data_IF_597169540025
#
_entry.id   IF_597169540025
#
_cell.length_a   1.000
_cell.length_b   1.000
_cell.length_c   1.000
_cell.angle_alpha   90.00
_cell.angle_beta   90.00
_cell.angle_gamma   90.00
#
_symmetry.space_group_name_H-M   'P 1'
#
loop_
_entity.id
_entity.type
_entity.pdbx_description
1 polymer ?
#
# COMPACT_ATOMS: atom_id res chain seq x y z
N UNK A 1 -55.86 59.09 20.57
CA UNK A 1 -55.00 58.03 21.49
C UNK A 1 -54.29 57.46 20.04
N UNK A 2 -52.89 57.88 19.25
CA UNK A 2 -51.71 57.39 18.58
C UNK A 2 -51.97 56.89 17.25
N UNK A 3 -51.02 57.81 16.47
CA UNK A 3 -50.69 57.23 15.28
C UNK A 3 -49.49 56.69 15.26
N UNK A 4 -48.14 56.92 14.71
CA UNK A 4 -47.46 55.72 13.19
C UNK A 4 -46.20 55.68 13.22
N UNK A 5 -46.12 54.66 12.58
CA UNK A 5 -44.81 54.36 11.36
C UNK A 5 -43.45 54.01 13.03
N UNK A 6 -42.74 53.17 12.47
CA UNK A 6 -40.94 53.67 12.10
C UNK A 6 -40.82 52.30 11.73
N UNK A 7 -39.77 52.06 10.56
CA UNK A 7 -38.74 51.52 9.67
C UNK A 7 -37.76 51.58 10.84
N UNK A 8 -37.30 50.20 10.68
CA UNK A 8 -35.79 50.25 11.03
C UNK A 8 -34.95 48.97 9.92
N UNK A 9 -34.05 49.80 9.91
CA UNK A 9 -32.67 49.15 8.77
C UNK A 9 -32.10 47.82 9.51
N UNK A 10 -31.68 46.88 9.69
CA UNK A 10 -30.16 46.92 9.60
C UNK A 10 -29.92 45.45 8.70
N UNK A 11 -29.04 45.66 7.54
CA UNK A 11 -28.00 45.62 7.22
C UNK A 11 -27.23 44.08 6.77
N UNK A 12 -27.29 44.06 5.72
CA UNK A 12 -26.45 43.46 4.98
C UNK A 12 -24.97 42.60 5.48
N UNK A 13 -25.31 40.88 4.88
CA UNK A 13 -24.13 40.89 5.00
C UNK A 13 -23.73 39.56 3.28
N UNK A 14 -23.83 39.68 2.19
CA UNK A 14 -24.08 38.68 1.68
C UNK A 14 -22.27 38.16 1.34
N UNK A 15 -21.46 37.10 1.78
CA UNK A 15 -20.25 36.14 1.61
C UNK A 15 -20.38 35.99 0.15
N UNK A 16 -19.45 36.72 -0.82
CA UNK A 16 -19.21 36.22 -1.72
C UNK A 16 -18.67 35.03 -1.49
N UNK A 17 -18.37 34.02 -2.54
CA UNK A 17 -17.61 33.39 -3.05
C UNK A 17 -16.48 34.06 -3.77
N UNK A 18 -15.47 33.68 -2.70
CA UNK A 18 -13.92 34.00 -3.30
C UNK A 18 -13.33 32.79 -3.71
N UNK A 19 -13.30 32.76 -4.90
CA UNK A 19 -12.05 31.68 -5.82
C UNK A 19 -10.71 31.85 -5.09
N UNK A 20 -9.87 30.80 -5.10
CA UNK A 20 -8.40 31.04 -4.57
C UNK A 20 -7.66 31.91 -5.92
N UNK A 21 -6.34 33.11 -5.76
CA UNK A 21 -5.87 33.49 -6.87
C UNK A 21 -4.76 32.10 -7.47
N UNK A 22 -4.10 32.27 -8.62
CA UNK A 22 -3.55 31.74 -9.48
C UNK A 22 -2.23 31.99 -8.56
N UNK A 23 -1.59 31.33 -8.14
CA UNK A 23 -0.04 30.90 -7.74
C UNK A 23 0.78 31.07 -8.94
N UNK A 24 1.14 32.15 -9.54
CA UNK A 24 2.59 31.98 -10.75
C UNK A 24 3.47 31.90 -9.70
N UNK A 25 3.97 30.41 -10.00
CA UNK A 25 5.25 29.66 -8.85
C UNK A 25 6.41 30.38 -10.22
N UNK A 26 6.89 31.46 -10.74
CA UNK A 26 8.15 32.22 -11.63
C UNK A 26 9.28 30.75 -10.98
N UNK A 27 9.21 29.89 -11.76
CA UNK A 27 10.19 28.58 -11.33
C UNK A 27 11.37 28.52 -12.44
N UNK A 28 12.00 29.61 -11.43
CA UNK A 28 13.32 30.16 -11.67
C UNK A 28 14.76 28.88 -11.62
N UNK A 29 15.06 27.89 -12.69
CA UNK A 29 15.97 27.06 -13.05
C UNK A 29 17.30 27.37 -12.25
N UNK A 30 18.05 26.50 -11.44
CA UNK A 30 19.29 26.82 -11.22
C UNK A 30 20.32 26.44 -12.70
N UNK A 31 21.02 27.16 -12.69
CA UNK A 31 22.25 27.13 -14.10
C UNK A 31 22.82 25.72 -14.21
N UNK A 32 22.69 25.04 -15.28
CA UNK A 32 23.39 23.92 -15.44
C UNK A 32 24.63 24.13 -15.41
N UNK A 33 26.01 23.35 -14.70
CA UNK A 33 27.03 23.22 -14.48
C UNK A 33 27.72 23.00 -16.29
N UNK A 34 28.63 23.24 -16.70
CA UNK A 34 29.69 23.20 -18.01
C UNK A 34 29.72 22.10 -18.44
N UNK A 35 29.79 21.53 -19.64
CA UNK A 35 29.77 20.19 -20.61
C UNK A 35 31.24 20.53 -20.40
N UNK A 36 32.14 19.70 -19.50
CA UNK A 36 33.10 18.88 -19.62
C UNK A 36 33.47 17.84 -21.02
N UNK A 37 33.77 18.03 -22.32
CA UNK A 37 33.65 17.83 -23.61
C UNK A 37 35.01 16.88 -22.95
N UNK A 38 35.35 15.74 -22.85
CA UNK A 38 36.00 14.97 -22.77
C UNK A 38 36.12 14.40 -24.11
N UNK A 39 37.34 15.52 -24.76
CA UNK A 39 38.26 15.07 -25.82
C UNK A 39 38.87 13.30 -25.42
N UNK A 40 38.24 12.24 -25.91
CA UNK A 40 38.60 11.06 -26.80
C UNK A 40 39.37 11.09 -27.85
N UNK A 41 40.57 11.85 -27.53
CA UNK A 41 41.72 11.36 -28.52
C UNK A 41 41.61 9.98 -29.03
N UNK A 42 41.08 9.97 -30.50
CA UNK A 42 41.08 8.50 -30.86
C UNK A 42 42.49 8.13 -31.29
N UNK A 43 42.88 7.09 -30.93
CA UNK A 43 44.35 6.57 -31.46
C UNK A 43 44.22 5.33 -32.74
N UNK A 44 44.49 6.09 -33.70
CA UNK A 44 44.23 5.01 -35.10
C UNK A 44 45.28 4.22 -34.59
N UNK A 45 45.16 2.80 -34.22
CA UNK A 45 46.29 1.66 -34.62
C UNK A 45 45.83 1.01 -35.92
N UNK A 46 46.47 1.13 -36.48
CA UNK A 46 46.80 0.73 -37.49
C UNK A 46 46.91 -0.76 -37.90
N UNK A 47 45.81 -0.70 -38.56
CA UNK A 47 45.77 -2.61 -39.45
C UNK A 47 47.03 -3.00 -39.99
N UNK A 48 47.97 -3.65 -39.59
CA UNK A 48 48.73 -4.23 -40.02
C UNK A 48 48.54 -5.57 -40.29
N UNK A 49 47.88 -6.73 -41.62
CA UNK A 49 47.95 -8.04 -42.07
C UNK A 49 49.29 -8.36 -41.95
N UNK A 50 49.53 -9.57 -41.15
CA UNK A 50 50.41 -10.46 -41.92
C UNK A 50 49.73 -11.66 -41.12
N UNK A 51 49.32 -12.56 -43.06
CA UNK A 51 48.99 -14.05 -42.80
C UNK A 51 50.11 -14.96 -42.88
N UNK A 52 50.41 -15.86 -42.58
CA UNK A 52 50.82 -17.35 -42.93
C UNK A 52 51.19 -18.33 -42.22
N UNK A 53 50.37 -19.21 -41.52
CA UNK A 53 50.76 -20.78 -41.46
C UNK A 53 51.57 -21.44 -40.04
N UNK A 54 50.78 -22.17 -38.79
CA UNK A 54 51.45 -23.05 -38.74
C UNK A 54 49.90 -23.87 -38.74
N UNK A 55 49.68 -25.21 -39.38
CA UNK A 55 49.01 -26.44 -38.62
C UNK A 55 49.34 -27.08 -37.50
N UNK A 56 48.69 -26.89 -36.49
CA UNK A 56 48.54 -28.16 -35.54
C UNK A 56 47.51 -28.27 -34.77
N UNK A 57 46.15 -29.31 -34.60
CA UNK A 57 45.43 -29.32 -33.57
C UNK A 57 45.72 -29.70 -32.43
N UNK A 58 46.01 -28.84 -31.77
CA UNK A 58 46.48 -29.59 -30.24
C UNK A 58 45.58 -28.79 -29.32
N UNK A 59 44.85 -29.23 -28.68
CA UNK A 59 43.92 -29.46 -27.70
C UNK A 59 44.51 -28.44 -26.17
N UNK A 60 43.88 -27.05 -26.66
CA UNK A 60 44.12 -26.12 -25.39
C UNK A 60 42.31 -25.01 -25.61
N UNK A 61 41.47 -26.40 -24.99
CA UNK A 61 40.72 -25.72 -24.58
C UNK A 61 40.80 -24.59 -23.26
N UNK A 62 40.52 -22.88 -23.60
CA UNK A 62 40.88 -21.94 -22.51
C UNK A 62 40.19 -22.77 -21.03
N UNK A 63 41.02 -22.21 -20.04
CA UNK A 63 40.04 -23.04 -18.63
C UNK A 63 39.01 -22.25 -18.33
N UNK A 64 38.11 -22.81 -18.68
CA UNK A 64 36.42 -22.20 -18.36
C UNK A 64 36.67 -20.90 -17.19
N UNK A 65 36.18 -19.62 -17.79
CA UNK A 65 36.46 -18.88 -16.77
C UNK A 65 35.85 -19.13 -15.50
N UNK A 66 37.06 -18.85 -14.36
CA UNK A 66 36.59 -19.60 -13.10
C UNK A 66 35.81 -18.01 -12.61
N UNK A 67 34.54 -17.88 -12.72
CA UNK A 67 33.81 -16.65 -12.60
C UNK A 67 34.20 -16.52 -10.74
N UNK A 68 34.94 -15.59 -10.54
CA UNK A 68 35.64 -15.50 -9.18
C UNK A 68 33.94 -14.40 -8.55
N UNK A 69 32.94 -15.10 -7.80
CA UNK A 69 31.94 -14.61 -7.23
C UNK A 69 32.87 -14.29 -5.80
N UNK A 70 33.60 -13.42 -5.77
CA UNK A 70 33.59 -12.53 -4.76
C UNK A 70 31.79 -12.35 -3.82
N UNK A 71 32.49 -12.51 -2.68
CA UNK A 71 30.92 -12.85 -2.19
C UNK A 71 29.96 -11.27 -1.65
N UNK A 72 30.26 -10.44 -2.66
CA UNK A 72 29.12 -9.48 -3.01
C UNK A 72 27.88 -10.14 -3.60
N UNK A 73 27.02 -10.66 -2.60
CA UNK A 73 25.70 -10.74 -2.98
C UNK A 73 25.14 -9.65 -4.24
N UNK A 74 24.83 -10.15 -5.40
CA UNK A 74 24.62 -9.13 -6.87
C UNK A 74 23.36 -8.37 -6.28
N UNK A 75 23.39 -7.39 -6.86
CA UNK A 75 22.03 -6.16 -6.60
C UNK A 75 20.73 -6.86 -6.28
N UNK A 76 20.10 -7.67 -6.51
CA UNK A 76 18.85 -8.50 -6.25
C UNK A 76 19.14 -8.84 -4.98
N UNK A 77 20.07 -9.52 -4.55
CA UNK A 77 20.18 -10.50 -3.21
C UNK A 77 20.93 -8.89 -2.82
N UNK A 78 21.19 -8.21 -2.49
CA UNK A 78 21.51 -6.88 -1.68
C UNK A 78 19.83 -6.59 -1.32
N UNK A 79 19.39 -5.95 -2.34
CA UNK A 79 18.29 -5.26 -2.53
C UNK A 79 16.83 -6.36 -1.61
N UNK A 80 17.38 -7.63 -1.50
CA UNK A 80 16.29 -8.76 -0.91
C UNK A 80 16.53 -8.19 0.77
N UNK A 81 18.15 -8.10 0.76
CA UNK A 81 18.21 -7.91 2.50
C UNK A 81 17.77 -6.84 2.82
N UNK A 82 18.01 -6.10 1.83
CA UNK A 82 17.33 -4.37 2.70
C UNK A 82 15.85 -4.35 2.80
N UNK A 83 15.02 -5.38 2.13
CA UNK A 83 13.41 -5.06 2.43
C UNK A 83 13.23 -5.92 3.45
N UNK A 84 14.26 -7.19 3.88
CA UNK A 84 14.22 -7.98 4.94
C UNK A 84 14.24 -7.09 6.26
N UNK A 85 14.91 -6.05 6.13
CA UNK A 85 15.53 -5.23 7.65
C UNK A 85 14.64 -3.97 7.27
N UNK A 86 13.74 -3.60 6.33
CA UNK A 86 12.74 -2.70 6.29
C UNK A 86 11.35 -3.27 6.42
N UNK A 87 11.11 -5.24 6.94
CA UNK A 87 10.29 -5.56 6.87
C UNK A 87 9.07 -4.41 7.85
N UNK A 88 9.43 -3.99 9.30
CA UNK A 88 8.65 -3.81 10.17
C UNK A 88 7.86 -2.68 9.30
N UNK A 89 8.50 -2.13 8.77
CA UNK A 89 7.74 -0.91 7.86
C UNK A 89 6.44 -1.24 6.95
N UNK A 90 6.82 -2.38 6.08
CA UNK A 90 6.23 -2.94 5.16
C UNK A 90 4.58 -3.27 6.02
N UNK A 91 5.16 -4.22 7.24
CA UNK A 91 4.21 -4.49 8.04
C UNK A 91 3.35 -3.64 9.05
N UNK A 92 3.87 -2.26 9.11
CA UNK A 92 2.98 -1.47 9.99
C UNK A 92 1.34 -1.36 9.65
N UNK A 93 0.82 -1.36 8.60
CA UNK A 93 -0.35 -1.33 8.27
C UNK A 93 -1.29 -2.60 8.74
N UNK A 94 -0.78 -3.53 8.79
CA UNK A 94 -1.43 -4.85 9.29
C UNK A 94 -1.20 -4.73 10.64
N UNK A 95 -0.34 -4.43 11.29
CA UNK A 95 -0.73 -4.68 12.63
C UNK A 95 -1.52 -3.13 13.06
N UNK A 96 -1.24 -2.05 12.81
CA UNK A 96 -2.78 -0.99 13.05
C UNK A 96 -3.94 -1.44 12.52
N UNK A 97 -4.28 -2.41 11.35
CA UNK A 97 -5.34 -3.09 11.79
C UNK A 97 -6.14 -4.17 12.51
N UNK A 98 -4.83 -5.26 12.81
CA UNK A 98 -5.06 -6.04 13.64
C UNK A 98 -5.42 -5.54 15.00
N UNK A 99 -4.92 -4.10 15.80
CA UNK A 99 -4.99 -3.75 17.06
C UNK A 99 -6.32 -3.22 16.55
N UNK A 100 -7.08 -1.99 15.96
CA UNK A 100 -8.50 -2.14 15.99
C UNK A 100 -9.31 -2.94 15.58
N UNK A 101 -8.97 -4.50 15.22
CA UNK A 101 -10.32 -5.32 14.72
C UNK A 101 -9.45 -6.16 16.51
N UNK A 102 -8.44 -6.25 16.77
CA UNK A 102 -8.74 -7.13 18.87
C UNK A 102 -9.18 -5.85 19.27
N UNK A 103 -9.22 -4.56 19.51
CA UNK A 103 -9.36 -3.63 20.23
C UNK A 103 -11.25 -3.52 20.57
N UNK A 104 -11.98 -3.57 19.05
CA UNK A 104 -13.09 -3.66 18.92
C UNK A 104 -13.78 -5.18 19.42
N UNK A 105 -13.15 -6.43 19.07
CA UNK A 105 -13.29 -7.44 19.70
C UNK A 105 -13.22 -7.64 21.20
N UNK A 106 -12.34 -7.26 21.67
CA UNK A 106 -12.17 -7.26 23.34
C UNK A 106 -13.59 -6.14 23.80
N UNK A 107 -13.64 -5.15 22.65
CA UNK A 107 -15.07 -4.19 23.66
C UNK A 107 -16.12 -5.12 23.68
N UNK A 108 -16.56 -6.12 22.43
CA UNK A 108 -17.59 -6.67 22.09
C UNK A 108 -17.62 -8.17 23.61
N UNK A 109 -16.95 -8.26 23.82
CA UNK A 109 -16.36 -9.32 25.01
C UNK A 109 -16.60 -9.44 26.11
N UNK A 110 -16.16 -7.94 26.61
CA UNK A 110 -15.82 -7.54 27.77
C UNK A 110 -17.28 -7.31 29.24
N UNK A 111 -17.92 -7.99 28.32
CA UNK A 111 -19.43 -8.54 29.37
C UNK A 111 -20.49 -7.69 30.15
N UNK A 112 -20.00 -6.32 29.48
CA UNK A 112 -20.92 -4.91 30.22
C UNK A 112 -22.31 -5.25 29.40
N UNK A 113 -23.23 -5.58 30.53
CA UNK A 113 -24.74 -5.65 30.39
C UNK A 113 -25.26 -4.62 30.04
N UNK A 114 -24.70 -3.54 30.16
CA UNK A 114 -25.22 -2.38 29.15
C UNK A 114 -24.25 -2.13 28.04
N UNK A 115 -24.38 -2.09 26.63
CA UNK A 115 -23.79 -1.71 26.06
C UNK A 115 -24.77 0.10 25.56
N UNK A 116 -24.07 1.00 25.50
CA UNK A 116 -24.61 2.05 25.30
C UNK A 116 -24.08 2.55 23.69
N UNK A 117 -25.16 3.67 23.07
CA UNK A 117 -24.59 3.98 21.97
C UNK A 117 -23.21 4.51 21.91
N UNK A 118 -22.55 5.23 22.43
CA UNK A 118 -21.16 5.57 22.28
C UNK A 118 -20.45 3.97 22.17
N UNK A 119 -20.66 2.98 23.00
CA UNK A 119 -19.64 1.65 22.65
C UNK A 119 -19.72 1.48 21.27
N UNK A 120 -21.02 1.57 20.75
CA UNK A 120 -21.15 0.83 19.56
C UNK A 120 -20.82 2.02 18.45
N UNK A 121 -20.91 3.23 18.74
CA UNK A 121 -19.92 4.40 17.62
C UNK A 121 -18.71 4.35 17.63
N UNK A 122 -17.97 3.73 18.99
CA UNK A 122 -16.35 3.30 19.19
C UNK A 122 -16.01 1.99 18.42
N UNK A 123 -16.96 0.93 18.99
CA UNK A 123 -16.59 -0.25 17.75
C UNK A 123 -16.79 -0.13 16.57
N UNK A 124 -18.07 0.46 15.38
CA UNK A 124 -17.83 1.36 14.54
C UNK A 124 -16.59 2.38 13.95
N UNK A 125 -15.92 3.06 15.04
CA UNK A 125 -14.77 3.85 14.30
C UNK A 125 -13.68 2.80 14.23
N UNK A 126 -13.57 2.08 15.53
CA UNK A 126 -12.84 1.08 15.33
C UNK A 126 -12.55 0.04 14.00
N UNK A 127 -13.66 -0.60 13.36
CA UNK A 127 -14.32 -1.29 12.41
C UNK A 127 -13.83 -0.58 11.25
N UNK A 128 -14.04 0.93 10.96
CA UNK A 128 -14.16 1.94 9.80
C UNK A 128 -12.62 2.40 10.20
N UNK A 129 -12.04 2.07 10.90
CA UNK A 129 -10.09 2.49 11.01
C UNK A 129 -9.59 1.15 10.85
N UNK A 130 -9.51 -0.20 10.59
CA UNK A 130 -9.06 -1.17 10.33
C UNK A 130 -9.59 -1.55 8.84
N UNK A 131 -10.93 -1.19 8.17
CA UNK A 131 -11.25 -1.21 6.86
C UNK A 131 -10.80 -0.10 6.32
N UNK A 132 -10.35 0.93 6.33
CA UNK A 132 -9.51 2.07 5.72
C UNK A 132 -8.49 1.85 4.76
N UNK A 133 -8.13 0.79 5.48
CA UNK A 133 -6.56 0.05 4.65
C UNK A 133 -6.98 -0.55 3.17
N UNK A 134 -8.15 -1.01 2.76
CA UNK A 134 -9.28 -1.60 1.86
C UNK A 134 -10.49 -1.05 1.70
N UNK A 135 -10.87 0.15 1.44
CA UNK A 135 -12.34 0.72 0.95
C UNK A 135 -13.22 -0.31 0.48
N UNK A 136 -13.66 -0.55 1.71
CA UNK A 136 -15.24 -1.33 1.92
C UNK A 136 -16.45 -0.83 1.02
N UNK A 137 -16.90 0.65 0.91
CA UNK A 137 -17.68 1.80 0.74
C UNK A 137 -18.46 1.21 -0.63
N UNK A 138 -19.67 0.63 -0.59
CA UNK A 138 -20.87 0.79 -1.44
C UNK A 138 -20.86 1.64 -2.67
N UNK A 139 -20.52 1.49 -3.82
CA UNK A 139 -19.86 1.91 -4.44
C UNK A 139 -20.96 2.52 -5.54
N UNK A 140 -21.55 4.07 -4.80
CA UNK A 140 -22.55 4.74 -5.78
C UNK A 140 -21.71 5.17 -6.79
N UNK A 141 -21.68 4.58 -8.06
CA UNK A 141 -21.42 4.99 -9.38
C UNK A 141 -19.94 5.97 -9.69
N UNK A 142 -19.90 6.80 -8.89
CA UNK A 142 -18.90 8.03 -9.37
C UNK A 142 -17.50 7.73 -8.66
N UNK A 143 -17.31 6.95 -7.32
CA UNK A 143 -15.86 6.78 -7.15
C UNK A 143 -15.27 5.46 -8.37
N UNK A 144 -15.87 4.25 -8.79
CA UNK A 144 -15.66 3.64 -9.72
C UNK A 144 -15.07 4.26 -10.61
N UNK A 145 -15.55 5.91 -11.06
CA UNK A 145 -14.73 6.19 -12.52
C UNK A 145 -13.29 6.97 -12.17
N UNK A 146 -13.22 7.43 -10.96
CA UNK A 146 -11.84 6.99 -10.63
C UNK A 146 -10.88 6.75 -9.74
N UNK A 147 -11.60 5.47 -9.31
CA UNK A 147 -10.50 4.06 -9.36
C UNK A 147 -10.22 3.31 -10.76
N UNK A 148 -10.69 3.75 -11.38
CA UNK A 148 -10.30 3.27 -12.76
C UNK A 148 -9.36 4.26 -13.49
N UNK A 149 -8.66 4.97 -12.80
CA UNK A 149 -7.31 6.35 -13.10
C UNK A 149 -6.20 5.31 -12.50
N UNK A 150 -6.16 4.63 -12.19
CA UNK A 150 -4.77 3.91 -11.45
C UNK A 150 -4.35 4.34 -9.65
N UNK A 151 -5.20 4.86 -9.27
CA UNK A 151 -4.84 4.83 -8.17
C UNK A 151 -5.81 3.23 -7.18
N UNK A 152 -5.22 2.44 -6.51
CA UNK A 152 -5.05 1.56 -5.76
C UNK A 152 -5.99 1.73 -4.36
N UNK A 153 -7.08 1.78 -4.40
CA UNK A 153 -7.81 2.12 -2.87
C UNK A 153 -7.25 1.06 -1.62
N UNK A 154 -6.78 0.16 -1.88
CA UNK A 154 -6.29 -0.85 -0.45
C UNK A 154 -4.60 -0.87 -0.62
N UNK A 155 -4.51 -0.17 0.68
CA UNK A 155 -2.88 -0.26 1.22
C UNK A 155 -2.69 -1.42 1.03
N UNK A 156 -3.56 -2.34 1.80
CA UNK A 156 -2.58 -4.10 1.60
C UNK A 156 -2.19 -4.51 0.26
N UNK A 157 -2.37 -3.47 -0.99
CA UNK A 157 -2.44 -4.17 -2.43
C UNK A 157 -1.19 -3.76 -2.66
N UNK A 158 -0.65 -2.28 -2.15
CA UNK A 158 0.54 -1.82 -1.91
C UNK A 158 1.42 -2.49 -1.47
N UNK A 159 1.07 -3.00 -0.31
CA UNK A 159 2.09 -3.62 0.54
C UNK A 159 2.28 -5.16 -0.08
N UNK A 160 1.63 -5.68 -0.72
CA UNK A 160 1.82 -7.07 -1.34
C UNK A 160 2.94 -6.63 -2.97
N UNK A 161 2.49 -5.36 -3.52
CA UNK A 161 3.46 -4.98 -4.93
C UNK A 161 4.40 -4.46 -4.05
N UNK A 162 5.14 -4.18 -2.91
CA UNK A 162 6.12 -3.76 -2.28
C UNK A 162 6.93 -5.43 -1.80
N UNK A 163 6.28 -6.34 -1.01
CA UNK A 163 6.77 -7.49 -0.68
C UNK A 163 6.90 -8.15 -1.99
N UNK A 164 6.39 -8.38 -2.68
CA UNK A 164 7.01 -9.25 -4.17
C UNK A 164 7.63 -8.62 -5.11
N UNK A 165 8.18 -7.63 -4.81
CA UNK A 165 8.61 -6.32 -6.11
C UNK A 165 9.92 -6.99 -6.52
N UNK A 166 10.54 -8.07 -5.96
CA UNK A 166 11.67 -8.82 -6.53
C UNK A 166 11.51 -10.16 -6.93
N UNK A 167 10.26 -10.69 -6.69
CA UNK A 167 9.67 -11.83 -7.68
C UNK A 167 9.28 -11.60 -9.21
N UNK A 168 8.96 -12.76 -9.57
CA UNK A 168 8.53 -12.55 -11.24
C UNK A 168 6.96 -12.66 -10.80
N UNK A 169 6.34 -12.15 -11.78
CA UNK A 169 4.88 -11.98 -11.83
C UNK A 169 4.50 -13.51 -11.76
N UNK A 170 4.48 -14.59 -12.03
CA UNK A 170 4.21 -16.16 -11.92
C UNK A 170 5.17 -16.65 -10.90
N UNK A 171 5.37 -16.19 -10.01
CA UNK A 171 6.46 -16.81 -8.86
C UNK A 171 5.35 -16.61 -7.83
N UNK A 172 4.84 -18.67 -7.24
CA UNK A 172 3.98 -19.27 -6.50
C UNK A 172 3.20 -17.88 -5.22
N UNK A 173 4.68 -17.48 -4.59
CA UNK A 173 4.74 -16.57 -3.29
C UNK A 173 3.88 -15.65 -2.99
N UNK A 174 4.08 -15.00 -4.47
CA UNK A 174 3.48 -14.19 -5.01
C UNK A 174 1.84 -14.02 -5.48
N UNK A 175 1.50 -14.85 -6.16
CA UNK A 175 0.19 -15.25 -6.50
C UNK A 175 -0.47 -15.61 -5.38
N UNK A 176 0.20 -16.79 -4.27
CA UNK A 176 -0.86 -16.67 -2.74
C UNK A 176 -0.76 -15.26 -2.20
N UNK A 177 0.20 -14.83 -2.28
CA UNK A 177 -0.03 -13.73 -1.30
C UNK A 177 -1.48 -12.79 -1.73
N UNK A 178 -1.30 -12.34 -3.29
CA UNK A 178 -2.42 -12.23 -4.00
C UNK A 178 -3.92 -12.59 -3.61
N UNK A 179 -3.71 -14.22 -3.45
CA UNK A 179 -4.89 -14.83 -3.27
C UNK A 179 -5.38 -14.60 -1.50
N UNK A 180 -4.18 -14.48 -0.96
CA UNK A 180 -4.26 -14.22 0.64
C UNK A 180 -4.95 -12.67 0.57
N UNK A 181 -4.28 -12.24 -0.13
CA UNK A 181 -5.33 -10.50 -0.19
C UNK A 181 -6.67 -10.08 -0.46
N UNK A 182 -6.88 -11.17 -1.24
CA UNK A 182 -8.59 -10.74 -1.70
C UNK A 182 -9.21 -12.06 -1.06
N UNK A 183 -8.94 -12.90 -0.20
CA UNK A 183 -9.58 -13.59 0.96
C UNK A 183 -9.40 -12.17 2.03
N UNK A 184 -8.77 -11.35 2.57
CA UNK A 184 -8.96 -10.69 3.29
C UNK A 184 -10.01 -9.59 3.67
N UNK A 185 -9.75 -9.07 1.43
CA UNK A 185 -11.11 -8.08 1.32
C UNK A 185 -12.28 -8.42 1.15
N UNK A 186 -12.41 -9.67 1.10
CA UNK A 186 -13.71 -10.65 1.07
C UNK A 186 -14.25 -10.68 2.46
N UNK A 187 -13.10 -11.16 3.89
CA UNK A 187 -13.75 -11.27 5.00
C UNK A 187 -14.09 -9.94 5.67
N UNK A 188 -13.14 -9.05 5.22
CA UNK A 188 -13.96 -7.48 5.45
C UNK A 188 -15.07 -6.84 5.04
N UNK A 189 -15.00 -7.05 3.79
CA UNK A 189 -16.95 -6.88 2.62
C UNK A 189 -17.81 -7.96 3.81
N UNK A 190 -17.63 -9.11 4.50
CA UNK A 190 -18.80 -9.87 5.35
C UNK A 190 -18.92 -9.11 6.56
N UNK A 191 -17.55 -9.11 7.31
CA UNK A 191 -17.24 -7.77 8.50
C UNK A 191 -18.32 -6.60 8.58
N UNK A 192 -18.01 -5.89 6.94
CA UNK A 192 -19.00 -4.62 7.03
C UNK A 192 -19.87 -5.04 7.08
N UNK A 193 -20.77 -5.95 6.21
CA UNK A 193 -22.32 -6.40 5.70
C UNK A 193 -22.86 -7.11 7.36
N UNK A 194 -22.22 -7.67 8.18
CA UNK A 194 -22.87 -7.91 9.42
C UNK A 194 -22.75 -6.90 10.68
N UNK A 195 -21.57 -5.72 10.40
CA UNK A 195 -21.73 -4.49 11.28
C UNK A 195 -22.90 -3.40 10.70
N UNK A 196 -22.89 -3.53 9.44
CA UNK A 196 -24.24 -2.49 8.91
C UNK A 196 -25.57 -3.67 9.52
N UNK A 197 -25.87 -4.36 9.31
CA UNK A 197 -26.95 -5.23 9.55
C UNK A 197 -27.36 -5.66 11.21
N UNK A 198 -26.22 -6.02 12.24
CA UNK A 198 -26.61 -6.51 13.55
C UNK A 198 -26.91 -5.29 14.37
N UNK A 199 -28.58 -5.37 15.24
CA UNK A 199 -28.42 -4.80 16.45
C UNK A 199 -27.60 -4.80 17.62
N UNK A 200 -26.16 -4.63 17.82
CA UNK A 200 -25.14 -4.72 19.08
C UNK A 200 -26.13 -4.94 20.41
N UNK A 201 -27.11 -4.41 20.70
CA UNK A 201 -27.93 -4.22 21.70
C UNK A 201 -28.09 -5.77 22.40
N UNK A 202 -28.41 -6.84 21.30
CA UNK A 202 -28.73 -8.19 21.32
C UNK A 202 -27.91 -8.87 21.63
N UNK A 203 -27.66 -10.14 22.54
CA UNK A 203 -26.19 -10.86 22.77
C UNK A 203 -25.97 -11.87 21.99
N UNK A 204 -26.99 -12.18 21.21
CA UNK A 204 -26.59 -13.22 19.88
C UNK A 204 -26.09 -12.46 19.07
N UNK A 205 -26.38 -11.35 18.34
CA UNK A 205 -26.07 -10.26 17.72
C UNK A 205 -24.45 -9.80 18.06
N UNK A 206 -24.23 -9.44 19.09
CA UNK A 206 -22.65 -9.03 19.59
C UNK A 206 -21.90 -10.60 19.66
N UNK A 207 -22.11 -11.57 19.27
CA UNK A 207 -22.04 -13.02 19.58
C UNK A 207 -21.14 -12.98 18.00
N UNK A 208 -22.53 -12.87 17.09
CA UNK A 208 -22.01 -13.25 15.52
C UNK A 208 -21.47 -11.88 14.90
N UNK A 209 -21.42 -10.82 15.72
CA UNK A 209 -20.02 -9.68 15.46
C UNK A 209 -19.01 -10.09 15.98
N UNK A 210 -18.95 -10.62 16.85
CA UNK A 210 -17.66 -11.29 17.80
C UNK A 210 -16.37 -11.99 16.50
N UNK A 211 -17.66 -12.82 16.08
CA UNK A 211 -17.37 -14.03 15.68
C UNK A 211 -16.47 -13.64 13.99
N UNK A 212 -17.56 -13.15 13.35
CA UNK A 212 -16.84 -12.33 12.17
C UNK A 212 -15.46 -11.41 12.10
N UNK A 213 -15.47 -10.65 13.48
CA UNK A 213 -14.36 -10.36 13.61
C UNK A 213 -13.05 -11.67 13.75
N UNK A 214 -13.35 -12.13 14.58
CA UNK A 214 -12.43 -13.13 14.68
C UNK A 214 -11.85 -13.95 13.23
N UNK A 215 -12.63 -14.64 12.36
CA UNK A 215 -12.68 -14.56 11.30
C UNK A 215 -11.86 -13.42 10.48
N UNK A 216 -12.25 -12.13 10.71
CA UNK A 216 -11.39 -11.18 9.55
C UNK A 216 -9.69 -11.04 10.63
N UNK A 217 -9.75 -11.41 11.72
CA UNK A 217 -8.50 -11.31 12.32
C UNK A 217 -7.61 -12.46 12.12
N UNK A 218 -8.18 -13.55 11.60
CA UNK A 218 -7.51 -14.83 10.87
C UNK A 218 -7.41 -14.98 9.78
N UNK A 219 -7.91 -13.97 8.88
CA UNK A 219 -7.81 -14.07 7.58
C UNK A 219 -6.41 -12.34 7.12
N UNK A 220 -6.31 -11.88 8.20
CA UNK A 220 -5.41 -10.78 8.31
C UNK A 220 -3.97 -11.26 8.62
N UNK A 221 -4.08 -12.80 9.57
CA UNK A 221 -2.60 -13.13 10.30
C UNK A 221 -2.50 -13.97 8.82
N UNK A 222 -3.30 -14.41 7.62
CA UNK A 222 -2.81 -15.36 6.94
C UNK A 222 -2.59 -14.25 6.03
N UNK A 223 -2.69 -13.70 5.58
CA UNK A 223 -2.38 -12.26 4.86
C UNK A 223 -0.85 -12.02 4.94
N UNK A 224 -0.89 -11.70 6.41
CA UNK A 224 0.82 -11.13 6.81
C UNK A 224 1.27 -12.06 6.31
N UNK A 225 1.08 -13.30 6.76
CA UNK A 225 1.83 -14.90 6.46
C UNK A 225 2.50 -14.75 4.79
N UNK A 226 1.62 -14.56 4.01
CA UNK A 226 1.85 -14.12 2.95
C UNK A 226 3.08 -12.84 2.50
N UNK A 227 3.14 -11.81 3.31
CA UNK A 227 3.73 -11.07 3.27
C UNK A 227 5.18 -11.10 3.43
N UNK A 228 4.97 -12.07 5.00
CA UNK A 228 6.25 -12.38 5.08
C UNK A 228 6.64 -13.83 4.69
N UNK A 229 6.03 -14.03 3.94
CA UNK A 229 7.02 -15.29 2.63
C UNK A 229 7.54 -14.53 1.63
N UNK A 230 6.80 -13.50 1.15
CA UNK A 230 7.31 -12.83 -0.39
C UNK A 230 8.69 -12.11 0.37
N UNK A 231 8.62 -11.90 1.63
CA UNK A 231 9.95 -11.06 2.37
C UNK A 231 11.12 -11.90 2.74
N UNK A 232 10.80 -13.62 2.95
CA UNK A 232 11.26 -14.49 3.47
C UNK A 232 12.15 -14.10 5.03
N UNK A 233 11.23 -13.80 6.08
CA UNK A 233 11.03 -13.82 7.20
C UNK A 233 9.98 -14.43 8.22
#
# INVERSE_FOLDING_TARGET
MSAPIMSHLIQSSSSSTASPPPLHTTITSPPLPPHQQLHLRRRDAAAVLLSVFSLFPSLNQPPKAAALSFGISGPKDWLREQKKKASKFVLAPIDASRNSLQFAYQSLTNGKLDYTTKDLEDVQRLLKSAARDCILEDRDSLITFQANTGVEVCTFKLVVNNAASLLDDKDPVKLEAEAKLSDLVRSFTSLSGVANAVDIQLASNRQKMADALMDTIASLNNFEQGIKDCLEI
#
